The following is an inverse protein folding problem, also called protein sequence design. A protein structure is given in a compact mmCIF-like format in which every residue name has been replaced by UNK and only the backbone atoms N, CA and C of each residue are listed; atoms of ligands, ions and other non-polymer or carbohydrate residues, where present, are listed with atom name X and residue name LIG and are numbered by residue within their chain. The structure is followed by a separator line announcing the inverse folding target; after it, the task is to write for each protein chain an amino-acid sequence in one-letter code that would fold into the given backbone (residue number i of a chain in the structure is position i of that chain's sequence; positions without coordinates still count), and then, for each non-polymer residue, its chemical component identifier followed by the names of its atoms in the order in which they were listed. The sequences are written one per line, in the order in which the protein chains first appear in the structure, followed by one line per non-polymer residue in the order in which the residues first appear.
data_IF_729421471901
#
_entry.id   IF_729421471901
#
_cell.length_a   1.000
_cell.length_b   1.000
_cell.length_c   1.000
_cell.angle_alpha   90.00
_cell.angle_beta   90.00
_cell.angle_gamma   90.00
#
_symmetry.space_group_name_H-M   'P 1'
#
loop_
_entity.id
_entity.type
_entity.pdbx_description
1 polymer ?
#
# COMPACT_ATOMS: atom_id res chain seq x y z
N UNK A 1 -25.42 -65.16 -64.25
CA UNK A 1 -24.77 -65.38 -65.38
C UNK A 1 -24.27 -64.05 -66.24
N UNK A 2 -22.83 -63.50 -66.52
CA UNK A 2 -22.01 -63.15 -67.32
C UNK A 2 -23.09 -62.10 -68.21
N UNK A 3 -22.65 -60.88 -68.59
CA UNK A 3 -22.27 -60.69 -69.74
C UNK A 3 -21.63 -59.02 -69.45
N UNK A 4 -20.92 -59.05 -70.68
CA UNK A 4 -19.58 -57.82 -70.92
C UNK A 4 -19.77 -56.67 -71.77
N UNK A 5 -18.93 -55.92 -71.16
CA UNK A 5 -19.04 -54.97 -72.96
C UNK A 5 -19.71 -53.48 -72.90
N UNK A 6 -19.30 -52.36 -73.55
CA UNK A 6 -18.08 -52.03 -73.54
C UNK A 6 -18.05 -50.20 -73.68
N UNK A 7 -16.73 -49.77 -73.91
CA UNK A 7 -16.01 -48.78 -74.19
C UNK A 7 -16.56 -47.67 -74.65
N UNK A 8 -16.03 -46.43 -74.34
CA UNK A 8 -15.58 -45.10 -75.16
C UNK A 8 -14.76 -44.10 -74.25
N UNK A 9 -13.51 -43.66 -74.80
CA UNK A 9 -12.70 -42.70 -74.14
C UNK A 9 -12.83 -41.26 -73.75
N UNK A 10 -12.17 -40.42 -73.57
CA UNK A 10 -11.83 -39.17 -74.14
C UNK A 10 -11.66 -37.59 -72.99
N UNK A 11 -10.62 -37.73 -72.27
CA UNK A 11 -9.73 -36.63 -72.40
C UNK A 11 -9.94 -35.17 -71.69
N UNK A 12 -9.02 -35.18 -70.54
CA UNK A 12 -7.67 -33.17 -70.38
C UNK A 12 -8.63 -32.78 -69.38
N UNK A 13 -8.00 -32.09 -68.55
CA UNK A 13 -8.34 -30.76 -67.75
C UNK A 13 -7.66 -30.51 -66.64
N UNK A 14 -5.98 -30.38 -66.57
CA UNK A 14 -5.35 -29.89 -65.69
C UNK A 14 -5.81 -28.10 -65.38
N UNK A 15 -6.01 -27.92 -63.80
CA UNK A 15 -5.93 -26.74 -63.58
C UNK A 15 -4.88 -26.45 -61.47
N UNK A 16 -3.80 -26.54 -62.07
CA UNK A 16 -3.02 -25.86 -61.45
C UNK A 16 -3.50 -24.61 -60.66
N UNK A 17 -4.27 -24.30 -58.96
CA UNK A 17 -4.55 -22.40 -58.99
C UNK A 17 -2.57 -22.59 -58.52
N UNK A 18 -1.70 -21.87 -59.30
CA UNK A 18 -0.55 -20.65 -59.28
C UNK A 18 -0.46 -19.88 -58.12
N UNK A 19 -0.41 -20.53 -56.82
CA UNK A 19 0.41 -19.31 -55.83
C UNK A 19 0.63 -18.12 -56.35
N UNK A 20 0.09 -17.20 -56.42
CA UNK A 20 0.24 -15.69 -56.98
C UNK A 20 1.27 -15.06 -55.80
N UNK A 21 2.94 -15.61 -55.95
CA UNK A 21 3.91 -14.76 -54.69
C UNK A 21 4.06 -13.71 -55.28
N UNK A 22 3.20 -12.61 -54.94
CA UNK A 22 3.04 -11.35 -55.09
C UNK A 22 4.71 -10.67 -54.56
N UNK A 23 5.81 -10.32 -55.46
CA UNK A 23 6.54 -9.70 -54.36
C UNK A 23 6.14 -8.27 -53.21
N UNK A 24 6.88 -9.14 -52.14
CA UNK A 24 6.62 -8.18 -51.26
C UNK A 24 7.69 -6.62 -51.29
N UNK A 25 6.43 -5.23 -51.72
CA UNK A 25 7.15 -4.41 -51.68
C UNK A 25 8.07 -3.71 -50.45
N UNK A 26 9.55 -3.30 -50.76
CA UNK A 26 10.22 -3.61 -49.33
C UNK A 26 10.23 -2.59 -48.26
N UNK A 27 8.94 -1.36 -49.03
CA UNK A 27 8.70 -0.79 -47.87
C UNK A 27 7.53 -1.13 -46.88
N UNK A 28 7.01 -2.26 -47.28
CA UNK A 28 6.49 -2.71 -46.26
C UNK A 28 7.20 -3.64 -44.87
N UNK A 29 8.15 -4.22 -46.01
CA UNK A 29 8.96 -4.72 -44.72
C UNK A 29 9.46 -4.37 -43.77
N UNK A 30 10.29 -2.73 -44.27
CA UNK A 30 10.32 -1.79 -43.21
C UNK A 30 9.72 -1.13 -42.56
N UNK A 31 8.44 -0.97 -42.86
CA UNK A 31 7.70 -0.88 -41.87
C UNK A 31 7.17 -1.60 -40.39
N UNK A 32 7.50 -2.42 -40.55
CA UNK A 32 7.00 -3.63 -39.79
C UNK A 32 8.34 -4.33 -38.71
N UNK A 33 9.45 -3.66 -39.40
CA UNK A 33 10.21 -3.95 -38.65
C UNK A 33 10.71 -2.30 -37.56
N UNK A 34 10.07 -1.25 -38.19
CA UNK A 34 10.37 -0.09 -37.77
C UNK A 34 9.36 0.06 -36.41
N UNK A 35 8.19 -0.61 -36.62
CA UNK A 35 6.56 -0.80 -35.70
C UNK A 35 7.88 -1.65 -34.09
N UNK A 36 8.37 -3.02 -34.69
CA UNK A 36 9.10 -3.78 -33.82
C UNK A 36 10.20 -3.13 -32.93
N UNK A 37 10.98 -2.26 -33.60
CA UNK A 37 12.10 -1.51 -33.08
C UNK A 37 11.20 -0.34 -32.34
N UNK A 38 10.34 0.24 -31.90
CA UNK A 38 9.22 1.58 -31.45
C UNK A 38 9.05 0.18 -30.39
N UNK A 39 8.80 -0.52 -30.41
CA UNK A 39 8.17 -1.33 -29.33
C UNK A 39 9.15 -1.68 -28.15
N UNK A 40 10.07 -2.02 -28.75
CA UNK A 40 11.43 -2.53 -28.04
C UNK A 40 12.18 -1.27 -27.32
N UNK A 41 11.65 -0.02 -27.83
CA UNK A 41 12.39 1.08 -27.46
C UNK A 41 11.97 1.74 -26.61
N UNK A 42 10.45 1.25 -26.53
CA UNK A 42 9.43 2.36 -25.12
C UNK A 42 9.38 1.15 -24.18
N UNK A 43 9.92 -0.09 -24.06
CA UNK A 43 10.29 -0.67 -22.41
C UNK A 43 11.63 -0.26 -21.77
N UNK A 44 12.56 0.48 -22.95
CA UNK A 44 13.63 0.93 -21.78
C UNK A 44 13.51 2.08 -20.90
N UNK A 45 13.19 1.77 -19.74
CA UNK A 45 13.92 2.78 -18.61
C UNK A 45 12.67 3.27 -18.03
N UNK A 46 11.32 2.81 -17.60
CA UNK A 46 11.09 3.21 -16.24
C UNK A 46 11.52 2.43 -15.33
N UNK A 47 12.88 3.15 -14.63
CA UNK A 47 13.87 2.78 -13.39
C UNK A 47 12.40 3.02 -12.28
N UNK A 48 11.20 2.42 -12.26
CA UNK A 48 10.47 2.57 -11.26
C UNK A 48 11.35 2.27 -9.57
N UNK A 49 11.79 3.24 -8.55
CA UNK A 49 12.57 3.16 -7.18
C UNK A 49 11.49 2.10 -6.49
N UNK A 50 12.58 0.94 -6.88
CA UNK A 50 11.71 0.01 -5.69
C UNK A 50 11.56 0.90 -4.22
N UNK A 51 9.74 1.04 -4.23
CA UNK A 51 9.62 1.87 -3.20
C UNK A 51 10.14 0.62 -2.00
N UNK A 52 10.50 0.56 -0.44
CA UNK A 52 11.01 0.30 0.24
C UNK A 52 10.42 0.52 1.35
N UNK A 53 9.22 0.32 1.61
CA UNK A 53 8.05 0.32 2.38
C UNK A 53 8.46 0.16 4.13
N UNK A 54 8.14 1.00 4.94
CA UNK A 54 8.41 0.47 6.58
C UNK A 54 7.59 -0.98 6.88
N UNK A 55 8.41 -1.41 7.77
CA UNK A 55 7.61 -2.71 7.87
C UNK A 55 7.90 -2.83 9.50
N UNK A 56 7.14 -3.55 10.37
CA UNK A 56 6.98 -3.59 11.96
C UNK A 56 6.43 -2.60 12.46
N UNK A 57 6.30 -3.06 14.02
CA UNK A 57 5.31 -2.31 14.86
C UNK A 57 6.33 -1.76 15.80
N UNK A 58 5.64 -0.11 16.09
CA UNK A 58 6.17 0.71 16.99
C UNK A 58 5.15 0.42 18.29
N UNK A 59 5.78 0.03 19.58
CA UNK A 59 4.96 -0.04 20.58
C UNK A 59 5.45 1.40 21.55
N UNK A 60 4.59 1.97 22.80
CA UNK A 60 4.88 2.98 23.45
C UNK A 60 4.02 2.81 24.80
N UNK A 61 4.39 3.14 25.67
CA UNK A 61 3.62 3.70 27.17
C UNK A 61 4.04 4.84 27.40
N UNK A 62 3.15 5.29 28.14
CA UNK A 62 3.24 6.52 28.85
C UNK A 62 2.03 6.76 30.05
N UNK A 63 1.63 8.25 29.88
CA UNK A 63 0.61 8.94 30.42
C UNK A 63 0.28 9.99 29.33
N UNK A 64 -1.35 10.47 30.12
CA UNK A 64 -2.00 11.58 29.39
C UNK A 64 -2.95 11.65 30.23
N UNK A 65 -3.34 12.83 29.82
CA UNK A 65 -5.04 13.47 30.31
C UNK A 65 -5.73 13.76 29.44
N UNK A 66 -7.18 14.06 29.27
CA UNK A 66 -8.23 13.71 28.56
C UNK A 66 -8.59 15.45 29.11
N UNK A 67 -9.68 16.24 28.08
CA UNK A 67 -10.62 16.98 28.34
C UNK A 67 -11.78 17.11 27.26
N UNK A 68 -12.68 17.37 28.03
CA UNK A 68 -14.07 17.41 27.10
C UNK A 68 -14.75 18.57 26.95
N UNK A 69 -15.00 19.38 26.17
CA UNK A 69 -15.41 20.49 26.34
C UNK A 69 -16.28 21.15 24.69
N UNK A 70 -17.35 21.38 24.55
CA UNK A 70 -17.94 21.86 23.66
C UNK A 70 -18.05 20.94 22.43
N UNK A 71 -18.35 19.80 22.95
CA UNK A 71 -18.43 18.71 21.82
C UNK A 71 -17.39 17.96 21.59
N UNK A 72 -15.54 18.58 21.83
CA UNK A 72 -14.54 17.78 21.37
C UNK A 72 -14.00 17.45 22.73
N UNK A 73 -13.51 15.87 22.19
CA UNK A 73 -12.87 15.74 22.93
C UNK A 73 -11.28 15.55 22.69
N UNK A 74 -10.36 16.24 23.82
CA UNK A 74 -8.57 16.37 23.64
C UNK A 74 -7.88 14.67 24.54
N UNK A 75 -7.25 14.39 24.22
CA UNK A 75 -6.34 13.89 24.59
C UNK A 75 -4.45 14.55 24.60
N UNK A 76 -4.32 14.86 26.22
CA UNK A 76 -2.79 15.86 25.99
C UNK A 76 -1.77 14.56 26.60
N UNK A 77 -0.82 14.16 25.72
CA UNK A 77 0.24 13.11 26.25
C UNK A 77 1.16 13.87 27.31
N UNK A 78 1.65 13.38 28.22
CA UNK A 78 2.68 13.45 28.91
C UNK A 78 3.88 13.49 28.37
N UNK A 79 4.38 13.87 28.00
CA UNK A 79 5.74 13.88 27.34
C UNK A 79 7.05 13.98 28.06
N UNK A 80 8.28 13.15 28.25
CA UNK A 80 8.35 12.14 26.63
C UNK A 80 7.43 10.95 27.17
N UNK A 81 6.71 10.01 25.93
CA UNK A 81 6.61 9.24 25.84
C UNK A 81 7.69 8.39 25.80
N UNK A 82 7.43 6.83 26.20
CA UNK A 82 8.29 5.54 26.24
C UNK A 82 8.10 4.72 25.38
N UNK A 83 9.06 4.40 24.29
CA UNK A 83 9.25 3.73 23.42
C UNK A 83 9.23 2.20 24.29
N UNK A 84 8.84 1.50 24.19
CA UNK A 84 8.75 -0.07 24.83
C UNK A 84 9.82 -1.46 23.84
N UNK A 85 9.26 -1.55 22.81
CA UNK A 85 9.78 -2.35 21.97
C UNK A 85 8.91 -1.87 20.21
N UNK A 86 9.91 -2.48 19.32
CA UNK A 86 9.27 -2.68 18.27
C UNK A 86 9.79 -4.01 17.25
N UNK A 87 9.08 -3.64 16.17
CA UNK A 87 9.99 -5.07 15.00
C UNK A 87 9.90 -4.04 13.72
N UNK A 88 10.17 -5.40 13.08
CA UNK A 88 10.84 -4.54 11.55
C UNK A 88 11.49 -3.59 11.67
N UNK A 89 11.82 -2.48 11.09
CA UNK A 89 12.20 -1.06 10.73
C UNK A 89 12.54 -0.40 12.25
N UNK A 90 11.47 -0.81 13.27
CA UNK A 90 11.44 -0.22 14.05
C UNK A 90 11.98 -1.01 15.56
N UNK A 91 12.68 -2.53 15.43
CA UNK A 91 13.34 -3.42 16.21
C UNK A 91 14.82 -2.55 16.55
N UNK A 92 15.26 -1.55 15.92
CA UNK A 92 16.54 -1.36 16.03
C UNK A 92 16.29 -0.01 17.35
N UNK A 93 15.71 0.28 17.67
CA UNK A 93 15.23 1.38 18.84
C UNK A 93 15.47 0.73 19.81
N UNK A 94 16.39 0.91 20.96
CA UNK A 94 16.70 1.01 22.28
C UNK A 94 15.26 1.27 23.18
N UNK A 95 14.58 -0.23 23.48
CA UNK A 95 13.68 0.11 24.39
C UNK A 95 14.02 1.09 25.73
N UNK A 96 13.15 1.76 25.90
CA UNK A 96 13.43 3.60 26.86
C UNK A 96 13.89 4.22 26.06
N UNK A 97 13.68 5.07 24.48
CA UNK A 97 14.18 5.88 23.81
C UNK A 97 12.58 6.68 23.84
N UNK A 98 13.01 8.00 24.34
CA UNK A 98 11.59 8.99 24.75
C UNK A 98 11.16 9.41 22.95
N UNK A 99 10.15 9.35 23.08
CA UNK A 99 9.39 9.63 21.76
C UNK A 99 8.39 11.03 22.37
N UNK A 100 7.84 12.02 21.44
CA UNK A 100 7.37 13.14 21.54
C UNK A 100 6.17 12.75 20.99
N UNK A 101 4.69 12.96 21.58
CA UNK A 101 2.99 12.81 21.32
C UNK A 101 2.81 14.00 21.12
N UNK A 102 2.25 14.58 20.07
CA UNK A 102 1.26 15.66 19.99
C UNK A 102 -0.07 15.78 20.49
N UNK A 103 -0.65 16.49 20.87
CA UNK A 103 -2.56 16.41 21.47
C UNK A 103 -3.10 16.13 20.47
N UNK A 104 -4.27 15.07 20.71
CA UNK A 104 -4.98 14.88 19.72
C UNK A 104 -6.70 15.42 20.13
N UNK A 105 -7.21 15.82 19.07
CA UNK A 105 -8.54 16.78 19.67
C UNK A 105 -9.30 16.21 18.43
N UNK A 106 -10.85 15.23 19.02
CA UNK A 106 -11.66 14.43 17.68
C UNK A 106 -13.35 15.37 18.39
N UNK A 107 -13.86 15.15 17.05
CA UNK A 107 -15.40 15.35 17.61
C UNK A 107 -16.30 13.78 18.01
N UNK A 108 -17.95 13.48 18.48
CA UNK A 108 -18.00 12.64 18.57
C UNK A 108 -17.74 11.50 19.41
N UNK A 109 -18.13 10.27 19.14
CA UNK A 109 -17.38 9.24 20.10
C UNK A 109 -18.12 7.31 19.23
N UNK A 110 -16.79 6.57 19.37
CA UNK A 110 -17.24 4.86 19.24
C UNK A 110 -16.99 5.69 17.11
N UNK A 111 -17.28 4.74 16.69
CA UNK A 111 -16.97 5.10 15.17
C UNK A 111 -17.62 6.02 14.16
N UNK A 112 -18.69 6.53 15.30
CA UNK A 112 -18.41 8.32 14.56
C UNK A 112 -17.79 9.28 15.19
N UNK A 113 -16.54 8.89 15.40
CA UNK A 113 -15.11 9.22 15.81
C UNK A 113 -14.85 10.43 14.81
N UNK A 114 -14.70 11.98 14.92
CA UNK A 114 -14.00 12.27 13.41
C UNK A 114 -12.62 13.38 14.35
N UNK A 115 -11.64 13.30 13.22
CA UNK A 115 -10.55 14.29 13.79
C UNK A 115 -11.11 15.53 13.18
N UNK A 116 -10.04 16.59 14.29
CA UNK A 116 -11.24 17.97 14.24
C UNK A 116 -9.58 18.50 13.14
N UNK A 117 -8.59 17.85 13.25
CA UNK A 117 -7.81 18.30 12.32
C UNK A 117 -6.81 17.26 11.85
N UNK A 118 -6.06 16.88 10.62
CA UNK A 118 -4.70 15.79 10.83
C UNK A 118 -3.77 16.12 11.77
N UNK A 119 -3.34 15.21 12.69
CA UNK A 119 -1.82 15.28 13.71
C UNK A 119 -0.90 14.97 13.08
N UNK A 120 -0.04 15.72 12.40
CA UNK A 120 1.39 15.87 11.69
C UNK A 120 2.30 16.26 12.62
N UNK A 121 3.46 15.88 12.88
CA UNK A 121 3.48 14.55 13.37
C UNK A 121 2.74 14.23 14.45
N UNK A 122 1.76 13.13 14.72
CA UNK A 122 1.32 12.78 16.04
C UNK A 122 2.47 11.82 17.05
N UNK A 123 2.93 10.85 16.30
CA UNK A 123 4.50 10.94 17.05
C UNK A 123 5.44 10.63 16.52
N UNK A 124 6.87 11.01 17.46
CA UNK A 124 8.07 11.16 16.10
C UNK A 124 9.41 10.77 17.94
N UNK A 125 9.90 10.02 17.34
CA UNK A 125 11.07 9.28 18.13
C UNK A 125 12.50 9.85 16.82
N UNK A 126 13.76 10.16 17.70
CA UNK A 126 14.99 10.06 16.81
C UNK A 126 15.78 9.11 18.00
N UNK A 127 16.41 8.70 16.80
CA UNK A 127 17.56 7.21 17.22
C UNK A 127 18.45 6.97 15.77
N UNK A 128 19.81 6.79 16.56
CA UNK A 128 20.71 6.68 15.42
C UNK A 128 20.64 6.92 14.26
N UNK A 129 20.19 8.58 14.64
CA UNK A 129 20.44 9.81 13.48
C UNK A 129 19.53 9.51 12.14
N UNK A 130 18.27 8.50 13.25
CA UNK A 130 17.63 8.42 12.05
C UNK A 130 15.94 9.07 12.58
N UNK A 131 15.41 9.85 12.01
CA UNK A 131 13.93 10.34 12.51
C UNK A 131 12.62 9.37 11.94
N UNK A 132 12.12 8.95 13.11
CA UNK A 132 10.89 7.74 12.84
C UNK A 132 9.34 8.74 13.36
N UNK A 133 8.74 8.64 12.26
CA UNK A 133 7.40 9.35 12.48
C UNK A 133 6.56 8.36 12.18
N UNK A 134 5.12 8.66 12.76
CA UNK A 134 4.07 8.79 12.23
C UNK A 134 3.07 9.84 12.48
N UNK A 135 2.21 10.14 11.55
CA UNK A 135 1.49 11.48 10.87
C UNK A 135 -0.40 10.44 11.30
N UNK A 136 -0.94 11.07 12.25
CA UNK A 136 -2.32 10.40 11.92
C UNK A 136 -3.39 11.54 11.17
N UNK A 137 -3.83 10.61 10.26
CA UNK A 137 -4.56 11.46 9.19
C UNK A 137 -6.04 11.43 9.54
N UNK A 138 -6.55 10.36 10.01
CA UNK A 138 -7.89 9.94 10.22
C UNK A 138 -8.15 9.76 11.40
N UNK A 139 -9.43 9.29 12.54
CA UNK A 139 -9.79 8.36 13.39
C UNK A 139 -10.96 7.62 12.68
N UNK A 140 -10.85 6.14 13.05
CA UNK A 140 -11.48 5.47 12.68
C UNK A 140 -12.51 5.01 13.88
N UNK A 141 -12.39 5.48 15.52
CA UNK A 141 -13.37 4.93 16.31
C UNK A 141 -12.26 6.15 17.38
N UNK A 142 -12.97 6.64 18.62
CA UNK A 142 -12.29 7.39 19.31
C UNK A 142 -13.70 7.30 20.74
N UNK A 143 -13.30 6.45 21.69
CA UNK A 143 -13.99 6.78 23.27
C UNK A 143 -13.03 7.43 24.27
N UNK A 144 -13.42 8.33 24.89
CA UNK A 144 -12.79 8.80 26.00
C UNK A 144 -13.92 9.17 27.39
N UNK A 145 -14.09 8.52 28.41
CA UNK A 145 -14.35 8.39 29.26
C UNK A 145 -13.74 8.56 30.57
N UNK A 146 -13.90 9.17 31.74
CA UNK A 146 -12.92 9.41 33.34
C UNK A 146 -12.15 8.37 33.49
N UNK A 147 -13.10 6.82 33.48
CA UNK A 147 -11.95 6.20 33.22
C UNK A 147 -11.12 5.12 32.18
N UNK A 148 -11.48 5.77 31.00
CA UNK A 148 -10.69 5.22 29.81
C UNK A 148 -10.71 6.04 28.71
N UNK A 149 -9.82 5.84 28.00
CA UNK A 149 -9.68 6.38 26.87
C UNK A 149 -8.98 5.00 25.24
N UNK A 150 -9.56 4.93 24.44
CA UNK A 150 -9.22 4.04 23.36
C UNK A 150 -9.81 5.02 22.29
N UNK A 151 -8.77 4.97 21.16
CA UNK A 151 -8.94 5.48 19.83
C UNK A 151 -7.83 4.71 18.38
N UNK A 152 -8.42 4.73 17.79
CA UNK A 152 -8.13 4.13 17.02
C UNK A 152 -8.02 4.74 15.55
N UNK A 153 -7.28 4.59 14.48
CA UNK A 153 -6.84 5.68 13.35
C UNK A 153 -6.27 5.32 12.02
N UNK A 154 -6.03 6.06 11.39
CA UNK A 154 -5.24 5.86 9.80
C UNK A 154 -4.52 6.48 9.27
N UNK A 155 -3.04 6.78 9.54
CA UNK A 155 -1.46 7.36 9.22
C UNK A 155 -0.87 7.16 8.17
N UNK A 156 -0.04 7.66 8.23
CA UNK A 156 1.07 7.65 7.28
C UNK A 156 2.82 7.53 7.90
N UNK A 157 3.36 6.36 8.00
CA UNK A 157 4.50 6.21 8.80
C UNK A 157 5.53 6.51 7.68
N UNK A 158 6.71 7.41 8.93
CA UNK A 158 8.06 7.93 7.49
C UNK A 158 9.09 7.80 8.65
N UNK A 159 9.93 7.39 7.68
CA UNK A 159 11.79 7.34 8.65
C UNK A 159 12.80 7.78 7.48
N UNK A 160 13.35 8.87 8.22
CA UNK A 160 13.96 9.65 7.48
C UNK A 160 15.35 10.34 8.04
N UNK A 161 17.03 10.09 8.09
CA UNK A 161 18.14 10.66 8.20
C UNK A 161 18.65 9.18 7.57
N UNK A 162 19.76 8.78 8.74
CA UNK A 162 20.97 7.69 8.74
C UNK A 162 20.57 6.59 7.79
N UNK A 163 18.76 5.93 7.93
CA UNK A 163 18.18 4.92 7.41
C UNK A 163 16.87 5.85 6.39
N UNK A 164 16.53 5.73 5.64
CA UNK A 164 15.08 6.45 4.84
C UNK A 164 14.49 5.03 4.23
N UNK A 165 13.13 4.92 4.47
CA UNK A 165 11.84 4.31 3.86
C UNK A 165 11.52 5.42 3.39
N UNK A 166 10.41 4.69 2.14
CA UNK A 166 9.08 5.23 1.94
C UNK A 166 7.57 5.59 2.55
N UNK A 167 7.37 6.37 3.21
CA UNK A 167 6.00 6.86 3.39
C UNK A 167 5.05 5.80 3.38
N UNK A 168 4.43 5.08 4.59
CA UNK A 168 4.01 3.51 4.29
C UNK A 168 2.15 3.82 5.22
N UNK A 169 1.76 3.67 4.75
CA UNK A 169 -0.01 3.93 5.13
C UNK A 169 0.29 2.63 6.58
N UNK A 170 -0.41 2.98 7.68
CA UNK A 170 -0.58 2.59 8.95
C UNK A 170 -1.53 3.07 9.67
N UNK A 171 -2.12 1.51 10.19
CA UNK A 171 -2.86 1.97 11.05
C UNK A 171 -2.20 2.51 12.62
N UNK A 172 -3.16 3.20 13.47
CA UNK A 172 -2.77 3.42 15.02
C UNK A 172 -3.97 2.68 15.64
N UNK A 173 -3.41 2.75 17.13
CA UNK A 173 -4.56 2.45 18.32
C UNK A 173 -3.58 2.82 19.42
N UNK A 174 -4.11 2.63 20.27
CA UNK A 174 -4.50 3.97 21.89
C UNK A 174 -5.13 3.01 22.57
N UNK A 175 -4.49 3.05 23.64
CA UNK A 175 -5.49 2.29 25.15
C UNK A 175 -5.03 3.14 26.37
N UNK A 176 -5.97 3.75 27.15
CA UNK A 176 -5.39 4.32 28.40
C UNK A 176 -6.86 4.00 29.45
N UNK A 177 -6.35 3.53 30.74
CA UNK A 177 -6.85 2.96 31.72
C UNK A 177 -6.38 4.18 32.66
N UNK A 178 -7.26 4.47 33.78
CA UNK A 178 -6.71 5.65 34.81
C UNK A 178 -8.24 6.17 36.12
N UNK A 179 -8.00 7.42 36.00
CA UNK A 179 -8.84 7.99 36.79
C UNK A 179 -9.31 10.06 36.74
N UNK A 180 -10.23 10.07 36.61
CA UNK A 180 -10.41 11.44 36.39
C UNK A 180 -9.77 12.07 34.88
N UNK A 181 -9.92 11.67 34.42
CA UNK A 181 -9.46 12.16 33.13
C UNK A 181 -7.82 11.82 33.07
N UNK A 182 -7.30 11.28 33.71
CA UNK A 182 -5.98 10.75 33.61
C UNK A 182 -5.70 9.41 33.77
N UNK A 183 -4.51 9.05 32.87
CA UNK A 183 -4.52 7.89 31.95
C UNK A 183 -3.33 7.28 32.25
N UNK A 184 -2.88 5.88 32.34
CA UNK A 184 -2.08 5.12 32.19
C UNK A 184 -1.97 4.98 30.54
N UNK A 185 -1.19 4.74 29.40
CA UNK A 185 -1.50 5.19 27.73
C UNK A 185 -0.64 3.99 27.44
N UNK A 186 -0.89 2.96 26.36
CA UNK A 186 -0.68 1.84 25.50
C UNK A 186 -0.95 2.03 24.43
N UNK A 187 -0.21 2.40 23.83
CA UNK A 187 0.14 2.38 21.61
C UNK A 187 0.63 1.49 21.35
N UNK A 188 0.00 0.34 20.88
CA UNK A 188 0.10 -0.59 20.16
C UNK A 188 0.06 -0.14 18.55
N UNK A 189 1.10 -0.25 17.82
CA UNK A 189 0.91 -0.12 15.88
C UNK A 189 -0.35 -1.47 15.38
N UNK A 190 -0.64 -1.34 14.55
CA UNK A 190 -1.49 -2.17 13.70
C UNK A 190 -1.02 -2.52 12.32
N UNK A 191 -1.60 -4.10 11.91
CA UNK A 191 -0.90 -4.06 11.38
C UNK A 191 -0.64 -3.62 9.26
N UNK A 192 0.31 -3.73 9.18
CA UNK A 192 1.21 -3.05 7.78
C UNK A 192 0.14 -4.01 6.58
N UNK A 193 -0.52 -3.07 6.14
CA UNK A 193 -2.02 -3.73 4.79
C UNK A 193 -0.77 -3.98 3.69
N UNK A 194 -0.54 -5.44 3.59
CA UNK A 194 0.12 -6.48 2.77
C UNK A 194 -0.65 -6.39 1.69
N UNK A 195 -1.70 -5.05 1.28
CA UNK A 195 -2.63 -5.45 0.48
C UNK A 195 -2.37 -5.06 -1.13
N UNK A 196 -0.79 -4.00 -0.82
CA UNK A 196 -0.49 -3.36 -2.25
C UNK A 196 -0.37 -4.62 -3.55
N UNK A 197 0.33 -5.32 -2.53
CA UNK A 197 1.03 -6.61 -3.52
C UNK A 197 0.18 -7.83 -4.60
N UNK A 198 -0.78 -8.09 -3.87
CA UNK A 198 -2.24 -8.93 -4.49
C UNK A 198 -2.93 -8.37 -4.93
N UNK A 199 -3.15 -7.13 -4.71
CA UNK A 199 -4.03 -6.17 -6.02
C UNK A 199 -3.41 -6.32 -7.56
N UNK A 200 -1.84 -6.02 -8.10
CA UNK A 200 -1.41 -6.39 -8.95
C UNK A 200 -1.29 -7.57 -9.61
N UNK A 201 -1.26 -8.52 -8.62
CA UNK A 201 -1.11 -9.71 -8.71
C UNK A 201 -2.88 -10.50 -9.28
N UNK A 202 -3.51 -9.92 -8.60
CA UNK A 202 -4.83 -10.23 -9.47
C UNK A 202 -5.31 -9.52 -10.83
N UNK A 203 -4.98 -8.34 -11.29
CA UNK A 203 -4.80 -7.51 -12.22
C UNK A 203 -3.87 -8.47 -13.53
N UNK A 204 -2.89 -8.37 -13.11
CA UNK A 204 -2.13 -9.86 -13.69
C UNK A 204 -2.86 -10.82 -14.33
N UNK A 205 -3.23 -11.92 -13.38
CA UNK A 205 -3.97 -12.49 -13.55
C UNK A 205 -5.25 -12.77 -14.63
N UNK A 206 -5.92 -11.61 -14.34
CA UNK A 206 -7.29 -10.76 -15.06
C UNK A 206 -6.81 -10.33 -16.70
N UNK A 207 -5.89 -9.54 -16.87
CA UNK A 207 -5.12 -9.60 -17.97
C UNK A 207 -4.74 -10.90 -19.13
N UNK A 208 -3.88 -11.55 -18.16
CA UNK A 208 -3.66 -12.73 -19.15
C UNK A 208 -5.25 -14.23 -19.24
N UNK A 209 -6.04 -13.63 -18.70
CA UNK A 209 -7.54 -14.39 -19.09
C UNK A 209 -8.08 -13.91 -20.24
N UNK A 210 -8.31 -12.30 -20.31
CA UNK A 210 -8.53 -11.79 -21.85
C UNK A 210 -7.77 -11.65 -22.72
N UNK A 211 -6.67 -12.28 -23.21
CA UNK A 211 -5.37 -12.38 -24.10
C UNK A 211 -6.05 -13.93 -24.89
N UNK A 212 -6.79 -14.54 -24.18
CA UNK A 212 -6.98 -16.15 -24.58
C UNK A 212 -8.07 -16.01 -25.32
N UNK A 213 -9.64 -15.17 -25.55
CA UNK A 213 -10.68 -14.85 -26.20
C UNK A 213 -10.32 -14.24 -27.88
#
# INVERSE_FOLDING_TARGET
MLSLCSHSHVLSGRNHQQQRNTPMNKYTQYLKHLCLAAVMLMTATTQHAQEIPITGEAFFTGSGFGMQSGGISTLTFNNPMTFTFGTGDYSVITPGTPATFAPISWTGSGPSAMLTAPVTPEWTIIFGGSTYQFDLLAVSSATMTSTGVSLSGTGVATVSGATTRDPTPYQFSLEGTGSGFNYTIAVPEPQTIALLVSGVAVVLLWARRCQRI
#
